data_IF_856387440677
#
_entry.id   IF_856387440677
#
_cell.length_a   1.000
_cell.length_b   1.000
_cell.length_c   1.000
_cell.angle_alpha   90.00
_cell.angle_beta   90.00
_cell.angle_gamma   90.00
#
_symmetry.space_group_name_H-M   'P 1'
#
loop_
_entity.id
_entity.type
_entity.pdbx_description
1 polymer ?
#
# COMPACT_ATOMS: atom_id res chain seq x y z
N UNK A 1 -6.01 -15.03 -20.78
CA UNK A 1 -6.27 -13.48 -20.49
C UNK A 1 -6.17 -13.10 -18.89
N UNK A 2 -7.33 -13.43 -18.07
CA UNK A 2 -7.28 -13.01 -16.74
C UNK A 2 -5.87 -13.05 -15.89
N UNK A 3 -5.07 -14.26 -15.87
CA UNK A 3 -3.90 -14.44 -15.24
C UNK A 3 -2.81 -13.62 -15.65
N UNK A 4 -2.88 -13.34 -16.80
CA UNK A 4 -1.27 -11.97 -17.74
C UNK A 4 -2.01 -10.90 -17.12
N UNK A 5 -3.54 -10.24 -17.01
CA UNK A 5 -3.61 -8.99 -16.23
C UNK A 5 -3.05 -9.29 -14.80
N UNK A 6 -3.63 -10.19 -14.35
CA UNK A 6 -3.51 -10.12 -12.69
C UNK A 6 -1.99 -10.09 -12.52
N UNK A 7 -0.82 -10.61 -12.82
CA UNK A 7 0.37 -10.71 -13.11
C UNK A 7 1.07 -9.74 -13.49
N UNK A 8 0.48 -8.62 -14.31
CA UNK A 8 0.88 -7.53 -14.59
C UNK A 8 0.83 -6.59 -13.63
N UNK A 9 -0.50 -6.69 -13.20
CA UNK A 9 -0.83 -5.55 -11.84
C UNK A 9 -0.39 -5.98 -10.30
N UNK A 10 0.24 -7.27 -10.40
CA UNK A 10 0.91 -7.72 -9.06
C UNK A 10 2.48 -6.84 -9.28
N UNK A 11 3.11 -7.18 -9.99
CA UNK A 11 4.45 -6.22 -10.51
C UNK A 11 3.94 -5.04 -10.28
N UNK A 12 3.09 -4.15 -10.73
CA UNK A 12 2.81 -2.79 -10.93
C UNK A 12 2.95 -2.74 -9.24
N UNK A 13 2.03 -3.03 -8.78
CA UNK A 13 1.78 -2.78 -7.15
C UNK A 13 2.93 -3.24 -6.52
N UNK A 14 3.74 -4.42 -6.62
CA UNK A 14 4.92 -4.53 -6.24
C UNK A 14 6.25 -3.45 -6.06
N UNK A 15 6.46 -2.95 -7.82
CA UNK A 15 7.39 -1.98 -7.41
C UNK A 15 6.99 -0.17 -7.18
N UNK A 16 5.36 -0.04 -7.32
CA UNK A 16 4.49 1.02 -7.02
C UNK A 16 5.04 1.00 -5.34
N UNK A 17 4.38 0.05 -4.80
CA UNK A 17 4.23 -0.07 -3.14
C UNK A 17 5.29 0.11 -2.73
N UNK A 18 6.56 -0.53 -3.24
CA UNK A 18 7.90 -0.32 -2.90
C UNK A 18 8.64 0.70 -2.43
N UNK A 19 8.14 2.23 -3.72
CA UNK A 19 8.72 3.00 -3.99
C UNK A 19 7.83 4.19 -3.02
N UNK A 20 6.53 3.72 -3.07
CA UNK A 20 5.74 4.26 -1.88
C UNK A 20 6.29 4.07 -0.24
N UNK A 21 6.31 3.10 0.23
CA UNK A 21 6.93 2.56 1.72
C UNK A 21 8.07 3.35 1.70
N UNK A 22 9.35 3.32 0.76
CA UNK A 22 10.37 4.69 1.38
C UNK A 22 9.59 5.79 1.48
N UNK A 23 9.20 6.41 0.37
CA UNK A 23 8.80 7.93 1.10
C UNK A 23 8.19 7.90 2.02
N UNK A 24 7.46 6.95 2.33
CA UNK A 24 6.44 6.80 3.45
C UNK A 24 7.80 7.35 4.72
N UNK A 25 8.37 6.70 4.82
CA UNK A 25 9.77 6.58 5.87
C UNK A 25 10.55 7.34 5.95
N UNK A 26 11.04 7.77 4.75
CA UNK A 26 11.32 9.01 4.56
C UNK A 26 10.47 10.09 5.41
N UNK A 27 9.71 9.90 4.80
CA UNK A 27 8.70 11.24 5.48
C UNK A 27 8.72 11.21 7.06
N UNK A 28 8.84 10.37 7.45
CA UNK A 28 8.65 9.46 9.28
C UNK A 28 9.89 10.34 9.80
N UNK A 29 10.86 9.53 8.99
CA UNK A 29 11.95 10.74 9.42
C UNK A 29 12.46 11.92 9.28
N UNK A 30 11.45 13.12 8.54
CA UNK A 30 11.31 13.98 8.22
C UNK A 30 10.81 14.95 9.08
N UNK A 31 9.71 14.44 9.76
CA UNK A 31 8.48 14.82 10.71
C UNK A 31 9.28 14.59 12.16
N UNK A 32 10.38 13.57 12.49
CA UNK A 32 10.50 13.03 13.72
C UNK A 32 11.99 13.97 14.08
N UNK A 33 12.93 14.69 12.92
CA UNK A 33 13.71 15.33 12.91
C UNK A 33 13.71 16.91 12.25
N UNK A 34 13.11 17.49 11.92
CA UNK A 34 12.51 18.58 11.85
C UNK A 34 11.06 18.85 11.27
N UNK A 35 10.13 19.47 11.45
CA UNK A 35 9.01 20.07 10.96
C UNK A 35 9.02 20.76 9.63
N UNK A 36 10.22 21.85 10.25
CA UNK A 36 10.54 22.58 8.58
C UNK A 36 11.30 21.74 7.36
N UNK A 37 11.91 21.00 7.90
CA UNK A 37 12.70 20.10 7.07
C UNK A 37 11.09 19.27 6.10
N UNK A 38 10.13 18.94 6.86
CA UNK A 38 9.24 18.22 6.53
C UNK A 38 8.46 18.91 5.33
N UNK A 39 7.76 20.55 5.97
CA UNK A 39 7.09 20.96 5.04
C UNK A 39 8.25 21.44 3.41
N UNK A 40 9.88 21.40 3.87
CA UNK A 40 9.90 21.74 2.66
C UNK A 40 9.91 20.55 1.24
N UNK A 41 10.14 19.54 2.09
CA UNK A 41 10.87 17.87 1.46
C UNK A 41 9.07 17.34 0.67
N UNK A 42 8.20 17.52 1.72
CA UNK A 42 7.14 17.09 1.95
C UNK A 42 5.49 17.58 2.00
N UNK A 43 6.02 19.02 1.72
CA UNK A 43 4.91 20.39 1.22
C UNK A 43 3.98 19.92 0.53
N UNK A 44 2.79 20.79 0.56
CA UNK A 44 1.43 20.89 -0.18
C UNK A 44 1.84 20.34 -1.86
N UNK A 45 2.99 21.26 -2.40
CA UNK A 45 3.17 21.12 -3.35
C UNK A 45 4.25 20.40 -3.63
N UNK A 46 5.30 19.84 -3.22
CA UNK A 46 6.18 18.94 -3.44
C UNK A 46 5.54 17.22 -2.87
N UNK A 47 4.68 16.82 -2.54
CA UNK A 47 4.33 15.32 -1.97
C UNK A 47 3.44 15.11 -3.18
N UNK A 48 2.78 16.02 -3.83
CA UNK A 48 2.52 15.99 -5.63
C UNK A 48 3.24 15.48 -6.82
N UNK A 49 4.93 15.65 -6.21
CA UNK A 49 6.02 14.51 -7.24
C UNK A 49 5.89 13.94 -6.86
N UNK A 50 6.27 13.22 -5.60
CA UNK A 50 6.77 11.67 -5.01
C UNK A 50 5.57 11.22 -5.15
N UNK A 51 4.49 11.28 -4.88
CA UNK A 51 3.10 10.65 -5.28
C UNK A 51 3.48 10.33 -7.17
N UNK A 52 3.80 11.54 -7.68
CA UNK A 52 3.76 10.64 -9.53
C UNK A 52 4.84 9.98 -9.61
N UNK A 53 5.90 9.77 -9.04
CA UNK A 53 7.02 9.20 -9.29
C UNK A 53 6.74 7.80 -9.21
N UNK A 54 5.62 7.81 -7.80
CA UNK A 54 5.21 6.14 -7.74
C UNK A 54 4.10 5.43 -8.59
N UNK A 55 3.55 6.65 -9.00
CA UNK A 55 2.36 6.47 -10.54
C UNK A 55 3.56 6.29 -11.33
N UNK A 56 4.03 7.06 -11.65
CA UNK A 56 4.92 6.53 -12.64
C UNK A 56 5.61 5.32 -12.59
N UNK A 57 6.62 5.08 -11.75
CA UNK A 57 6.83 3.46 -12.22
C UNK A 57 5.80 2.71 -11.52
N UNK A 58 5.09 2.57 -11.11
CA UNK A 58 3.55 1.46 -10.95
C UNK A 58 3.02 1.48 -12.61
N UNK A 59 2.83 2.75 -13.44
CA UNK A 59 2.56 2.43 -15.13
C UNK A 59 3.76 1.99 -15.62
N UNK A 60 5.18 2.77 -15.76
CA UNK A 60 6.02 1.81 -16.54
C UNK A 60 6.92 0.50 -15.92
N UNK A 61 6.13 -0.34 -14.98
CA UNK A 61 6.21 -1.85 -14.12
C UNK A 61 4.90 -2.25 -15.03
N UNK A 62 3.97 -1.87 -15.00
CA UNK A 62 3.10 -2.60 -15.90
C UNK A 62 2.75 -2.62 -17.29
N UNK A 63 3.06 -1.64 -17.78
CA UNK A 63 3.75 -1.68 -19.64
C UNK A 63 5.21 -2.58 -19.73
N UNK A 64 5.98 -2.12 -19.08
CA UNK A 64 7.08 -2.58 -19.49
C UNK A 64 7.82 -3.81 -19.43
N UNK A 65 7.58 -4.31 -17.92
CA UNK A 65 7.58 -5.32 -17.33
C UNK A 65 6.94 -6.77 -17.52
N UNK A 66 7.50 -8.08 -17.94
CA UNK A 66 7.24 -9.44 -18.35
C UNK A 66 6.56 -9.72 -16.99
N UNK A 67 5.05 -9.50 -17.22
CA UNK A 67 4.48 -10.13 -15.82
C UNK A 67 4.60 -11.95 -15.48
N UNK A 68 4.78 -11.85 -14.21
CA UNK A 68 5.04 -13.05 -13.63
C UNK A 68 3.38 -14.20 -13.65
N UNK A 69 3.65 -15.14 -13.67
CA UNK A 69 2.30 -15.83 -14.15
C UNK A 69 2.12 -16.96 -12.55
N UNK A 70 1.06 -17.20 -12.43
CA UNK A 70 0.74 -17.66 -10.88
C UNK A 70 0.97 -18.79 -11.42
N UNK A 71 1.44 -20.30 -10.83
CA UNK A 71 1.64 -21.58 -11.11
C UNK A 71 0.84 -21.88 -9.83
N UNK A 72 0.07 -23.13 -10.01
CA UNK A 72 -0.63 -24.19 -8.81
C UNK A 72 0.27 -25.06 -8.15
N UNK A 73 1.40 -25.51 -9.24
CA UNK A 73 2.20 -26.33 -8.74
C UNK A 73 3.01 -25.79 -7.37
N UNK A 74 3.53 -24.91 -7.77
CA UNK A 74 4.80 -23.67 -6.91
C UNK A 74 3.89 -22.92 -5.83
N UNK A 75 2.39 -22.70 -6.44
CA UNK A 75 1.60 -22.13 -5.39
C UNK A 75 2.13 -20.67 -5.22
N UNK A 76 2.53 -20.21 -6.24
CA UNK A 76 3.03 -18.85 -6.19
C UNK A 76 3.65 -17.98 -7.66
N UNK A 77 3.49 -16.58 -7.61
CA UNK A 77 3.84 -16.08 -8.99
C UNK A 77 5.39 -16.46 -9.39
N UNK A 78 5.68 -16.93 -10.82
CA UNK A 78 7.00 -17.42 -11.30
C UNK A 78 6.92 -16.59 -12.66
N UNK A 79 8.38 -16.18 -13.13
CA UNK A 79 8.81 -16.15 -13.69
C UNK A 79 8.74 -17.17 -15.35
N UNK A 80 8.65 -18.10 -14.83
CA UNK A 80 8.48 -19.58 -15.54
C UNK A 80 7.52 -20.23 -15.70
N UNK A 81 5.98 -20.57 -15.91
CA UNK A 81 4.77 -20.37 -16.33
C UNK A 81 5.55 -21.97 -16.08
N UNK A 82 5.95 -22.74 -17.06
CA UNK A 82 6.18 -24.31 -17.00
C UNK A 82 6.51 -24.87 -16.05
N UNK A 83 7.25 -24.19 -14.89
CA UNK A 83 8.25 -24.78 -13.74
C UNK A 83 7.47 -25.96 -13.61
N UNK A 84 7.92 -26.98 -12.65
CA UNK A 84 7.61 -28.45 -12.81
C UNK A 84 7.05 -29.05 -14.15
N UNK A 85 7.54 -28.96 -15.02
CA UNK A 85 6.92 -30.08 -16.27
C UNK A 85 8.14 -29.67 -17.12
N UNK A 86 8.62 -28.81 -17.79
CA UNK A 86 9.64 -28.29 -18.51
C UNK A 86 10.75 -27.34 -18.22
N UNK A 87 12.50 -27.61 -18.15
CA UNK A 87 13.79 -27.47 -17.39
C UNK A 87 13.54 -25.75 -18.27
N UNK A 88 14.03 -25.03 -17.73
CA UNK A 88 14.59 -23.71 -18.99
C UNK A 88 16.37 -23.63 -18.80
N UNK A 89 17.13 -24.21 -20.09
CA UNK A 89 18.53 -24.36 -19.89
C UNK A 89 18.67 -23.12 -20.45
N UNK A 90 17.84 -22.30 -21.34
CA UNK A 90 18.49 -20.81 -22.56
C UNK A 90 17.80 -20.15 -21.47
N UNK A 91 17.02 -20.08 -19.82
CA UNK A 91 17.17 -19.10 -19.22
C UNK A 91 16.32 -18.13 -19.54
N UNK A 92 15.18 -18.50 -20.91
CA UNK A 92 14.47 -17.47 -21.61
C UNK A 92 13.34 -16.49 -20.30
N UNK A 93 12.84 -17.62 -19.77
CA UNK A 93 12.02 -16.86 -18.35
C UNK A 93 12.47 -16.36 -17.09
N UNK A 94 14.37 -15.90 -17.46
CA UNK A 94 14.80 -15.53 -16.80
C UNK A 94 14.60 -13.79 -16.54
N UNK A 95 13.73 -13.05 -15.62
CA UNK A 95 13.59 -11.65 -15.74
C UNK A 95 14.69 -11.27 -14.50
N UNK A 96 15.66 -10.36 -15.44
CA UNK A 96 17.02 -9.74 -14.59
C UNK A 96 15.89 -8.56 -13.86
N UNK A 97 14.78 -7.98 -14.59
CA UNK A 97 14.78 -6.47 -13.58
C UNK A 97 14.05 -6.83 -12.46
N UNK A 98 13.53 -8.63 -12.03
CA UNK A 98 12.73 -8.80 -10.88
C UNK A 98 14.13 -8.88 -10.03
N UNK A 99 15.29 -9.12 -10.00
CA UNK A 99 16.52 -9.72 -9.05
C UNK A 99 16.92 -8.18 -8.78
N UNK A 100 16.90 -7.24 -10.31
CA UNK A 100 17.31 -6.07 -9.70
C UNK A 100 16.56 -5.33 -8.58
N UNK A 101 15.66 -5.46 -8.65
CA UNK A 101 14.42 -4.65 -8.08
C UNK A 101 14.34 -4.83 -6.20
N UNK A 102 14.20 -5.89 -6.52
CA UNK A 102 14.63 -6.82 -4.97
C UNK A 102 15.80 -6.44 -4.33
N UNK A 103 17.12 -6.12 -5.26
CA UNK A 103 18.26 -6.51 -4.47
C UNK A 103 18.20 -4.57 -4.01
N UNK A 104 17.95 -3.89 -4.87
CA UNK A 104 17.67 -2.49 -4.70
C UNK A 104 16.98 -1.84 -3.40
N UNK A 105 15.62 -2.56 -3.59
CA UNK A 105 14.66 -2.35 -2.58
C UNK A 105 15.10 -2.72 -1.14
N UNK A 106 15.70 -4.39 -1.46
CA UNK A 106 16.49 -4.75 0.13
C UNK A 106 17.58 -3.63 0.53
N UNK A 107 18.05 -3.55 -0.19
CA UNK A 107 19.32 -2.32 0.40
C UNK A 107 18.80 -1.54 0.68
N UNK A 108 17.53 -0.71 -0.04
CA UNK A 108 17.46 0.83 0.53
C UNK A 108 16.77 0.91 1.61
N UNK A 109 15.67 -0.35 2.10
CA UNK A 109 15.01 -0.92 2.94
C UNK A 109 15.94 -0.81 4.19
N UNK A 110 17.09 -1.33 3.89
CA UNK A 110 17.80 -1.63 5.28
C UNK A 110 18.46 0.14 5.27
N UNK A 111 19.21 0.74 4.59
CA UNK A 111 19.56 1.87 4.61
C UNK A 111 18.08 3.28 5.03
N UNK A 112 16.96 2.96 5.14
CA UNK A 112 15.68 3.72 5.40
C UNK A 112 15.58 3.07 6.78
N UNK A 113 15.20 1.99 7.08
CA UNK A 113 15.73 1.69 8.82
C UNK A 113 16.57 1.80 9.34
N UNK A 114 17.94 2.07 9.18
CA UNK A 114 19.17 2.26 9.69
C UNK A 114 18.64 3.81 10.02
N UNK A 115 18.68 4.78 8.75
CA UNK A 115 18.65 6.35 8.93
C UNK A 115 17.44 7.02 10.30
N UNK A 116 16.14 5.98 10.13
CA UNK A 116 14.90 5.75 10.97
C UNK A 116 15.35 5.88 12.43
N UNK A 117 15.93 4.79 12.44
CA UNK A 117 16.54 4.29 13.86
C UNK A 117 17.60 5.10 14.28
N UNK A 118 18.52 5.47 14.06
CA UNK A 118 19.24 6.71 14.31
C UNK A 118 18.85 8.16 14.73
N UNK A 119 17.52 8.48 13.72
CA UNK A 119 16.79 9.73 14.04
C UNK A 119 15.91 9.49 15.28
N UNK A 120 15.43 7.87 15.77
CA UNK A 120 14.76 8.10 16.56
C UNK A 120 15.44 8.05 17.43
N UNK A 121 17.14 7.10 18.01
CA UNK A 121 17.67 7.78 18.57
C UNK A 121 18.32 9.14 19.27
N UNK A 122 18.42 9.94 18.37
CA UNK A 122 18.96 11.17 18.57
C UNK A 122 17.46 11.61 19.46
N UNK A 123 16.32 11.97 19.00
CA UNK A 123 15.06 12.26 19.65
C UNK A 123 14.66 12.11 21.07
N UNK A 124 15.05 10.42 21.12
CA UNK A 124 14.88 9.96 22.47
C UNK A 124 15.76 10.47 23.56
N UNK A 125 17.17 10.62 23.19
CA UNK A 125 18.25 11.66 24.24
C UNK A 125 18.03 12.98 24.23
N UNK A 126 17.30 13.77 23.48
CA UNK A 126 16.34 14.72 23.55
C UNK A 126 14.97 15.17 24.56
N UNK A 127 14.86 15.20 25.74
CA UNK A 127 14.44 15.10 27.20
C UNK A 127 12.98 15.93 26.93
N UNK A 128 12.43 16.41 26.31
CA UNK A 128 11.05 16.80 25.90
C UNK A 128 10.28 16.26 24.56
N UNK A 129 9.59 15.13 24.49
CA UNK A 129 8.55 14.81 23.67
C UNK A 129 7.50 13.88 24.09
N UNK A 130 6.46 13.87 23.04
CA UNK A 130 5.12 12.93 22.96
C UNK A 130 5.87 11.63 22.51
N UNK A 131 5.89 10.94 23.99
CA UNK A 131 6.33 9.38 23.80
C UNK A 131 5.29 8.67 23.04
N UNK A 132 4.22 9.28 22.89
CA UNK A 132 2.54 8.11 22.25
C UNK A 132 2.89 7.83 20.60
N UNK A 133 3.15 9.46 20.15
CA UNK A 133 2.94 9.53 18.65
C UNK A 133 4.44 8.60 17.92
N UNK A 134 5.69 8.97 18.47
CA UNK A 134 6.86 8.52 18.46
C UNK A 134 6.93 7.11 17.98
N UNK A 135 6.20 6.21 19.11
CA UNK A 135 5.89 5.04 19.59
C UNK A 135 5.12 3.95 17.97
N UNK A 136 4.23 4.87 17.50
CA UNK A 136 3.52 4.44 16.55
C UNK A 136 4.08 4.36 15.64
N UNK A 137 4.89 5.51 15.14
CA UNK A 137 5.21 5.53 13.95
C UNK A 137 6.47 4.86 13.93
N UNK A 138 7.47 4.37 15.48
CA UNK A 138 8.47 3.30 15.00
C UNK A 138 7.64 2.39 14.73
N UNK A 139 7.11 1.51 15.55
CA UNK A 139 5.93 0.65 15.14
C UNK A 139 5.75 0.35 13.70
N UNK A 140 4.89 1.21 12.98
CA UNK A 140 4.55 1.43 11.94
C UNK A 140 6.04 1.02 10.98
N UNK A 141 6.83 1.72 10.77
CA UNK A 141 8.26 1.59 10.01
C UNK A 141 8.84 0.11 9.86
N UNK A 142 8.75 -0.26 11.35
CA UNK A 142 9.32 -1.32 11.68
C UNK A 142 9.05 -2.69 10.90
N UNK A 143 7.17 -2.30 11.06
CA UNK A 143 6.52 -3.19 10.38
C UNK A 143 6.51 -4.05 8.92
N UNK A 144 6.33 -2.32 8.58
CA UNK A 144 6.14 -2.58 7.04
C UNK A 144 7.47 -3.10 6.66
N UNK A 145 8.69 -2.33 6.48
CA UNK A 145 10.07 -3.08 6.49
C UNK A 145 10.57 -4.35 7.00
N UNK A 146 9.59 -5.15 7.88
CA UNK A 146 9.83 -6.72 8.35
C UNK A 146 9.70 -7.51 7.38
N UNK A 147 8.51 -6.81 6.74
CA UNK A 147 7.43 -8.16 5.56
C UNK A 147 7.96 -7.90 4.40
N UNK A 148 8.72 -6.28 3.94
CA UNK A 148 9.02 -6.61 2.82
C UNK A 148 10.52 -6.37 2.32
N UNK A 149 11.43 -6.90 3.45
CA UNK A 149 12.62 -7.26 3.49
C UNK A 149 12.53 -8.78 3.32
N UNK A 150 11.80 -9.49 4.34
CA UNK A 150 11.65 -10.79 4.06
C UNK A 150 10.86 -11.57 3.27
N UNK A 151 10.23 -10.87 2.09
CA UNK A 151 9.67 -11.32 0.86
C UNK A 151 10.60 -10.57 -0.30
N UNK A 152 11.45 -10.15 -0.48
CA UNK A 152 12.27 -9.56 -1.22
C UNK A 152 13.65 -10.29 -1.01
N UNK A 153 13.92 -10.60 -0.25
CA UNK A 153 15.42 -11.29 0.43
C UNK A 153 14.87 -13.14 0.03
N UNK A 154 13.52 -13.38 0.46
CA UNK A 154 12.81 -14.95 0.41
C UNK A 154 12.64 -15.48 -0.88
N UNK A 155 12.46 -14.34 -1.99
CA UNK A 155 11.86 -14.18 -3.11
C UNK A 155 13.47 -14.71 -4.10
N UNK A 156 14.14 -14.04 -3.64
CA UNK A 156 15.43 -13.83 -4.77
C UNK A 156 16.67 -15.23 -4.01
N UNK A 157 15.86 -15.71 -3.07
CA UNK A 157 16.90 -16.81 -1.96
C UNK A 157 16.33 -18.28 -3.28
N UNK A 158 14.56 -17.93 -2.76
CA UNK A 158 14.60 -19.16 -4.07
C UNK A 158 14.92 -19.09 -5.59
N UNK A 159 14.85 -17.93 -5.89
CA UNK A 159 15.75 -18.01 -7.40
C UNK A 159 16.65 -18.27 -7.37
N UNK A 160 17.83 -18.56 -6.36
CA UNK A 160 19.19 -18.84 -6.23
C UNK A 160 19.45 -20.36 -6.22
N UNK A 161 18.90 -20.62 -4.97
CA UNK A 161 19.26 -21.57 -4.16
C UNK A 161 18.13 -23.10 -4.71
N UNK A 162 16.78 -22.53 -5.32
CA UNK A 162 16.01 -23.76 -5.71
C UNK A 162 14.61 -23.37 -4.61
N UNK A 163 13.68 -23.62 -4.96
CA UNK A 163 12.04 -23.41 -4.32
C UNK A 163 11.94 -24.57 -3.85
N UNK A 164 11.00 -24.37 -2.67
CA UNK A 164 9.60 -25.54 -2.05
C UNK A 164 8.45 -25.11 -1.98
N UNK A 165 7.43 -25.75 -2.67
CA UNK A 165 6.23 -25.44 -2.10
C UNK A 165 6.11 -24.70 -0.63
N UNK A 166 6.47 -25.42 0.57
CA UNK A 166 5.75 -24.67 1.70
C UNK A 166 6.69 -22.79 1.72
N UNK A 167 7.79 -23.12 1.33
CA UNK A 167 8.47 -22.00 1.25
C UNK A 167 7.42 -20.73 0.15
N UNK A 168 7.41 -21.27 -0.87
CA UNK A 168 6.84 -20.47 -1.69
C UNK A 168 5.61 -19.73 -1.26
N UNK A 169 4.95 -20.72 -0.59
CA UNK A 169 3.56 -20.32 0.25
C UNK A 169 3.61 -19.21 1.33
N UNK A 170 4.74 -19.73 2.24
CA UNK A 170 4.95 -18.68 3.24
C UNK A 170 5.45 -17.14 2.12
N UNK A 171 5.66 -16.97 1.57
CA UNK A 171 7.21 -15.68 0.53
C UNK A 171 5.17 -15.46 -0.18
N UNK A 172 4.70 -15.75 -0.67
CA UNK A 172 3.26 -15.24 -1.23
C UNK A 172 2.36 -14.73 0.56
N UNK A 173 2.71 -15.10 1.11
CA UNK A 173 1.63 -15.17 2.69
C UNK A 173 2.40 -13.31 2.75
N UNK A 174 3.96 -13.40 3.05
CA UNK A 174 4.28 -12.61 3.47
C UNK A 174 4.40 -11.11 2.63
N UNK A 175 4.41 -11.37 1.02
CA UNK A 175 4.41 -10.80 -0.15
C UNK A 175 2.94 -9.65 0.25
N UNK A 176 1.48 -10.92 0.07
CA UNK A 176 0.75 -10.18 0.82
C UNK A 176 0.31 -9.25 1.91
N UNK A 177 1.10 -10.02 2.66
CA UNK A 177 1.07 -8.76 4.14
C UNK A 177 2.03 -7.73 4.13
N UNK A 178 3.04 -7.53 3.15
CA UNK A 178 4.00 -6.70 3.22
C UNK A 178 3.24 -5.18 2.82
N UNK A 179 1.98 -5.48 1.82
CA UNK A 179 1.23 -4.54 0.76
C UNK A 179 -0.13 -4.35 1.76
N UNK A 180 -0.70 -5.14 2.51
CA UNK A 180 -2.13 -5.12 3.11
C UNK A 180 -1.92 -4.97 4.45
N UNK A 181 -0.49 -4.51 5.00
CA UNK A 181 -0.70 -4.54 6.80
C UNK A 181 -0.37 -2.42 7.18
N UNK A 182 -0.10 -1.96 5.99
CA UNK A 182 0.12 -0.54 6.48
C UNK A 182 -1.23 -0.19 6.42
N UNK A 183 -2.68 0.08 5.81
CA UNK A 183 -3.73 0.66 6.46
C UNK A 183 -4.33 -0.22 7.45
N UNK A 184 -4.02 -1.07 8.31
CA UNK A 184 -4.47 -1.94 9.04
C UNK A 184 -3.61 -0.90 10.12
N UNK A 185 -1.94 -0.86 10.03
CA UNK A 185 -1.58 -0.39 11.02
C UNK A 185 -2.52 1.03 11.59
N UNK A 186 -2.15 1.70 10.32
CA UNK A 186 -3.22 2.79 10.48
C UNK A 186 -4.21 2.66 11.33
N UNK A 187 -5.25 2.24 10.99
CA UNK A 187 -6.84 2.36 11.72
C UNK A 187 -6.30 1.81 12.94
N UNK A 188 -5.18 0.71 13.53
CA UNK A 188 -4.91 -0.27 14.97
C UNK A 188 -4.26 1.56 15.63
N UNK A 189 -3.40 2.11 14.99
CA UNK A 189 -2.61 2.90 16.23
C UNK A 189 -3.04 4.29 15.47
N UNK A 190 -3.63 5.01 14.78
CA UNK A 190 -4.39 6.36 14.47
C UNK A 190 -5.52 6.54 14.79
N UNK A 191 -5.76 6.69 16.37
CA UNK A 191 -6.96 7.31 16.56
C UNK A 191 -7.71 8.51 15.74
N UNK A 192 -6.73 9.38 15.49
CA UNK A 192 -7.59 10.71 14.39
C UNK A 192 -7.68 10.06 13.02
N UNK A 193 -7.46 9.16 12.76
CA UNK A 193 -7.80 8.74 11.56
C UNK A 193 -8.88 7.59 11.95
N UNK A 194 -9.27 6.88 12.22
CA UNK A 194 -10.53 6.02 13.00
C UNK A 194 -11.15 6.98 13.51
N UNK A 195 -11.15 8.07 13.81
CA UNK A 195 -12.12 9.27 14.22
C UNK A 195 -12.95 9.98 12.99
N UNK A 196 -11.79 10.03 12.39
CA UNK A 196 -12.59 10.77 10.96
C UNK A 196 -13.48 10.06 10.02
N UNK A 197 -12.61 8.61 9.77
CA UNK A 197 -12.89 7.64 9.02
C UNK A 197 -14.87 7.31 9.79
N UNK A 198 -14.67 7.08 10.94
CA UNK A 198 -16.00 6.48 11.64
C UNK A 198 -17.38 7.78 11.18
N UNK A 199 -16.40 9.23 11.05
CA UNK A 199 -17.49 10.23 10.98
C UNK A 199 -17.78 10.26 9.57
N UNK A 200 -16.97 10.10 8.54
CA UNK A 200 -17.59 10.00 6.87
C UNK A 200 -17.92 8.87 6.63
N UNK A 201 -17.71 7.32 7.53
CA UNK A 201 -18.76 6.41 7.29
C UNK A 201 -20.26 6.64 7.90
N UNK A 202 -20.18 7.29 8.82
CA UNK A 202 -21.89 7.86 9.93
C UNK A 202 -22.59 8.77 8.65
N UNK A 203 -21.57 9.66 8.63
CA UNK A 203 -22.35 11.27 7.20
C UNK A 203 -22.55 10.24 6.22
N UNK A 204 -21.83 9.58 5.60
CA UNK A 204 -22.30 8.72 4.45
C UNK A 204 -23.81 8.35 4.73
N UNK A 205 -23.72 6.89 5.72
CA UNK A 205 -24.80 6.47 6.25
C UNK A 205 -25.94 7.22 6.59
N UNK A 206 -26.02 8.65 7.40
CA UNK A 206 -26.92 10.27 8.07
C UNK A 206 -27.19 10.50 6.06
N UNK A 207 -26.84 10.57 5.74
CA UNK A 207 -27.01 11.21 4.00
C UNK A 207 -27.70 10.55 3.41
N UNK A 208 -27.26 8.99 3.64
CA UNK A 208 -28.28 7.86 2.76
C UNK A 208 -29.55 7.54 3.08
N UNK A 209 -29.64 8.11 4.70
CA UNK A 209 -31.08 7.83 5.61
C UNK A 209 -32.02 9.07 5.16
N UNK A 210 -31.30 10.44 4.86
CA UNK A 210 -32.30 11.37 4.36
C UNK A 210 -32.36 11.48 3.41
N UNK A 211 -31.51 11.25 2.10
CA UNK A 211 -32.31 10.41 1.10
C UNK A 211 -33.20 10.05 0.62
N UNK A 212 -33.25 8.74 1.52
CA UNK A 212 -34.65 7.86 1.52
C UNK A 212 -35.80 8.03 2.22
N UNK A 213 -35.34 9.07 3.31
CA UNK A 213 -36.85 9.60 3.72
C UNK A 213 -37.54 10.86 3.41
N UNK A 214 -36.84 11.38 2.21
CA UNK A 214 -37.37 12.05 1.08
C UNK A 214 -37.77 11.66 0.02
N UNK A 215 -38.82 11.17 0.17
CA UNK A 215 -39.13 10.47 -1.12
C UNK A 215 -40.27 11.45 -1.79
N UNK A 216 -40.49 11.54 -2.88
CA UNK A 216 -41.47 12.77 -3.49
C UNK A 216 -42.80 12.49 -3.19
N UNK A 217 -43.31 11.52 -3.18
CA UNK A 217 -44.75 10.79 -2.76
C UNK A 217 -45.10 11.43 -2.10
N UNK A 218 -44.55 12.09 -0.98
CA UNK A 218 -45.12 13.55 0.27
C UNK A 218 -45.96 14.47 -0.47
N UNK A 219 -44.95 14.73 -0.70
CA UNK A 219 -44.75 16.53 -1.51
C UNK A 219 -46.36 16.66 -2.51
N UNK A 220 -46.64 15.76 -3.41
CA UNK A 220 -47.45 15.86 -4.44
C UNK A 220 -49.02 15.45 -3.34
N UNK A 221 -48.98 14.92 -2.49
CA UNK A 221 -50.35 14.92 -1.67
C UNK A 221 -50.18 16.16 -0.99
N UNK A 222 -49.25 16.69 -0.53
CA UNK A 222 -50.14 17.81 0.16
C UNK A 222 -50.21 19.20 -1.12
N UNK A 223 -49.73 18.89 -2.26
CA UNK A 223 -50.01 20.36 -2.90
C UNK A 223 -51.61 19.93 -3.98
N UNK A 224 -52.39 18.63 -4.00
CA UNK A 224 -53.41 18.01 -4.32
C UNK A 224 -54.44 18.65 -3.47
N UNK A 225 -54.07 18.55 -2.34
CA UNK A 225 -54.83 18.93 -1.11
C UNK A 225 -55.12 20.42 -1.00
N UNK A 226 -54.20 20.90 -1.37
CA UNK A 226 -54.53 22.61 -1.24
C UNK A 226 -55.43 23.17 -2.77
N UNK A 227 -55.11 22.75 -3.86
CA UNK A 227 -55.71 22.90 -5.01
C UNK A 227 -57.49 22.70 -5.00
N UNK A 228 -57.79 21.51 -4.34
CA UNK A 228 -59.11 21.02 -4.02
C UNK A 228 -59.92 22.29 -3.22
N UNK A 229 -59.29 22.79 -2.03
CA UNK A 229 -60.18 23.87 -1.48
C UNK A 229 -60.02 25.30 -2.08
N UNK A 230 -59.54 25.29 -3.65
CA UNK A 230 -59.69 26.87 -3.96
C UNK A 230 -61.04 26.87 -5.36
N UNK A 231 -61.70 25.91 -5.02
CA UNK A 231 -62.45 25.73 -6.21
C UNK A 231 -64.48 25.31 -6.14
N UNK A 232 -64.50 25.88 -4.69
CA UNK A 232 -65.96 26.29 -4.59
C UNK A 232 -66.23 27.43 -3.92
N UNK A 233 -66.11 28.61 -5.34
CA UNK A 233 -67.25 30.05 -4.62
C UNK A 233 -67.62 30.05 -6.23
#
# INVERSE_FOLDING_TARGET
MLMYILGALDVAFWCGGGLTNIFLTLNRCCVMYSMKLNETIFGPGTVYIWISLSVAYYFGSLFFVPPPLFNSLELTYVSNPHVGYFGDPTREYTVLFGLVHNLVDFAVSIVAITVFLTVYQNKRHSVAHNQGFDHQMFIQVLLIHAFQLLTTFGFDYIRIFGSSRPLNAFLLVTYMMSQGITPIIYLIFNSTIKSVLVTQILRISYSQRHSVSVNPKSQYVKSNKMVKTLTVQ
#
